data_IF_932530328069
#
_entry.id   IF_932530328069
#
_cell.length_a   1.000
_cell.length_b   1.000
_cell.length_c   1.000
_cell.angle_alpha   90.00
_cell.angle_beta   90.00
_cell.angle_gamma   90.00
#
_symmetry.space_group_name_H-M   'P 1'
#
loop_
_entity.id
_entity.type
_entity.pdbx_description
1 polymer ?
#
# COMPACT_ATOMS: atom_id res chain seq x y z
N UNK A 1 -39.83 78.20 32.62
CA UNK A 1 -38.60 78.30 31.43
C UNK A 1 -38.75 76.92 30.68
N UNK A 2 -39.47 76.74 29.36
CA UNK A 2 -38.55 76.31 27.81
C UNK A 2 -38.76 74.77 28.82
N UNK A 3 -39.08 73.60 28.03
CA UNK A 3 -39.97 73.60 26.61
C UNK A 3 -40.23 72.32 26.42
N UNK A 4 -41.30 71.81 26.05
CA UNK A 4 -42.16 70.75 24.82
C UNK A 4 -41.45 69.68 24.91
N UNK A 5 -42.71 68.45 25.05
CA UNK A 5 -43.04 67.61 23.79
C UNK A 5 -42.06 66.35 23.92
N UNK A 6 -42.41 65.42 23.29
CA UNK A 6 -43.69 64.36 23.12
C UNK A 6 -43.95 62.58 23.29
N UNK A 7 -45.10 62.57 23.11
CA UNK A 7 -45.42 61.47 23.65
C UNK A 7 -45.17 60.13 22.04
N UNK A 8 -45.68 59.07 22.17
CA UNK A 8 -46.07 58.16 22.69
C UNK A 8 -45.71 56.34 22.64
N UNK A 9 -45.91 55.46 23.53
CA UNK A 9 -46.08 53.98 24.13
C UNK A 9 -45.93 53.31 22.47
N UNK A 10 -45.48 52.07 22.51
CA UNK A 10 -46.53 50.81 23.01
C UNK A 10 -45.35 49.53 23.75
N UNK A 11 -46.70 49.06 24.21
CA UNK A 11 -46.96 47.47 24.75
C UNK A 11 -45.36 46.42 24.14
N UNK A 12 -45.63 45.49 25.73
CA UNK A 12 -45.72 44.16 25.04
C UNK A 12 -44.25 43.22 25.25
N UNK A 13 -43.84 42.95 26.12
CA UNK A 13 -42.80 41.95 26.74
C UNK A 13 -43.66 40.54 26.60
N UNK A 14 -43.15 39.48 25.87
CA UNK A 14 -43.23 38.25 26.03
C UNK A 14 -42.93 37.40 24.89
N UNK A 15 -41.68 36.78 24.76
CA UNK A 15 -41.28 35.57 24.43
C UNK A 15 -40.23 34.73 25.19
N UNK A 16 -40.81 33.52 25.13
CA UNK A 16 -40.72 31.98 24.48
C UNK A 16 -39.31 31.23 24.85
N UNK A 17 -39.70 30.22 25.86
CA UNK A 17 -38.98 28.58 25.58
C UNK A 17 -37.88 28.71 25.23
N UNK A 18 -36.74 28.41 25.51
CA UNK A 18 -35.69 28.14 25.34
C UNK A 18 -35.71 26.69 24.03
N UNK A 19 -35.25 26.93 22.85
CA UNK A 19 -34.59 25.26 22.67
C UNK A 19 -33.08 26.31 21.36
N UNK A 20 -32.28 25.41 22.29
CA UNK A 20 -31.25 25.60 21.92
C UNK A 20 -30.06 24.39 22.72
N UNK A 21 -29.35 23.82 21.97
CA UNK A 21 -28.54 23.70 20.97
C UNK A 21 -28.42 21.88 20.28
N UNK A 22 -28.31 21.87 18.98
CA UNK A 22 -28.13 20.49 18.94
C UNK A 22 -26.98 20.84 18.16
N UNK A 23 -25.70 19.75 18.46
CA UNK A 23 -24.47 20.22 18.30
C UNK A 23 -24.15 20.14 17.17
N UNK A 24 -23.69 21.70 16.42
CA UNK A 24 -22.84 22.07 14.86
C UNK A 24 -21.57 21.39 14.87
N UNK A 25 -21.23 20.55 13.74
CA UNK A 25 -20.19 20.17 13.60
C UNK A 25 -19.54 20.75 12.28
N UNK A 26 -18.35 20.86 12.76
CA UNK A 26 -17.37 21.84 12.10
C UNK A 26 -17.26 21.82 10.41
N UNK A 27 -17.80 23.02 9.98
CA UNK A 27 -18.55 23.33 8.48
C UNK A 27 -17.83 23.41 7.52
N UNK A 28 -16.12 22.91 8.06
CA UNK A 28 -14.87 22.80 6.69
C UNK A 28 -14.61 21.59 6.27
N UNK A 29 -15.05 20.35 6.69
CA UNK A 29 -14.54 19.21 5.91
C UNK A 29 -15.82 18.28 5.35
N UNK A 30 -15.15 17.97 3.92
CA UNK A 30 -15.98 17.35 2.91
C UNK A 30 -17.48 16.03 3.29
N UNK A 31 -18.42 15.60 2.74
CA UNK A 31 -19.33 14.45 3.77
C UNK A 31 -17.90 13.04 3.29
N UNK A 32 -17.11 13.07 2.05
CA UNK A 32 -16.30 11.79 2.09
C UNK A 32 -15.22 12.40 3.56
N UNK A 33 -14.80 12.99 3.64
CA UNK A 33 -13.59 13.26 4.83
C UNK A 33 -14.22 12.74 6.40
N UNK A 34 -15.41 13.22 6.62
CA UNK A 34 -16.25 13.08 7.63
C UNK A 34 -16.92 11.52 7.87
N UNK A 35 -17.54 11.00 6.90
CA UNK A 35 -17.77 9.63 6.35
C UNK A 35 -15.89 8.85 7.01
N UNK A 36 -15.52 8.93 6.32
CA UNK A 36 -14.24 8.62 5.98
C UNK A 36 -13.16 8.22 7.63
N UNK A 37 -13.35 9.33 7.67
CA UNK A 37 -12.90 9.73 9.51
C UNK A 37 -13.83 9.02 10.41
N UNK A 38 -15.16 8.91 10.42
CA UNK A 38 -16.33 8.12 11.13
C UNK A 38 -15.89 6.40 11.41
N UNK A 39 -15.40 5.99 9.79
CA UNK A 39 -15.13 4.68 9.46
C UNK A 39 -14.10 3.98 10.57
N UNK A 40 -13.02 4.74 10.29
CA UNK A 40 -11.69 4.65 10.91
C UNK A 40 -11.54 4.59 12.41
N UNK A 41 -12.18 5.24 12.76
CA UNK A 41 -12.66 5.37 14.33
C UNK A 41 -13.69 4.44 14.92
N UNK A 42 -14.37 4.17 14.10
CA UNK A 42 -15.35 2.94 14.60
C UNK A 42 -14.31 1.61 14.05
N UNK A 43 -13.42 1.46 12.89
CA UNK A 43 -12.88 0.45 12.70
C UNK A 43 -11.88 0.49 13.72
N UNK A 44 -11.44 1.70 14.21
CA UNK A 44 -9.92 1.53 14.85
C UNK A 44 -10.29 0.89 16.65
N UNK A 45 -11.83 1.18 16.86
CA UNK A 45 -12.34 0.96 18.33
C UNK A 45 -12.07 -0.86 18.65
N UNK A 46 -12.07 -1.61 19.72
CA UNK A 46 -12.31 -2.91 20.00
C UNK A 46 -12.92 -3.61 19.52
N UNK A 47 -13.83 -3.17 18.43
CA UNK A 47 -15.16 -4.31 17.76
C UNK A 47 -14.30 -5.41 17.84
N UNK A 48 -15.56 -6.20 17.48
CA UNK A 48 -15.32 -7.61 17.29
C UNK A 48 -15.12 -7.85 15.78
N UNK A 49 -14.42 -9.10 15.21
CA UNK A 49 -14.26 -9.22 13.48
C UNK A 49 -15.21 -9.54 12.83
N UNK A 50 -16.54 -10.04 13.78
CA UNK A 50 -18.16 -9.31 12.49
C UNK A 50 -18.29 -8.42 11.86
N UNK A 51 -18.08 -7.49 13.44
CA UNK A 51 -18.60 -5.62 13.52
C UNK A 51 -18.01 -4.85 12.25
N UNK A 52 -16.44 -5.61 12.33
CA UNK A 52 -15.66 -4.93 11.35
C UNK A 52 -15.57 -5.34 10.03
N UNK A 53 -15.94 -6.81 9.88
CA UNK A 53 -16.07 -7.40 8.57
C UNK A 53 -17.69 -6.45 7.64
N UNK A 54 -19.06 -6.17 8.54
CA UNK A 54 -20.06 -5.60 8.05
C UNK A 54 -19.42 -3.96 7.67
N UNK A 55 -18.80 -3.70 8.59
CA UNK A 55 -18.24 -2.21 8.17
C UNK A 55 -17.43 -2.30 6.97
N UNK A 56 -16.72 -2.84 6.93
CA UNK A 56 -15.74 -3.07 5.34
C UNK A 56 -17.07 -3.68 4.53
N UNK A 57 -17.75 -4.35 4.76
CA UNK A 57 -18.97 -4.55 3.61
C UNK A 57 -19.66 -3.27 3.02
N UNK A 58 -20.07 -2.44 3.98
CA UNK A 58 -20.79 -1.09 4.14
C UNK A 58 -20.42 -0.19 3.35
N UNK A 59 -19.12 -0.09 3.74
CA UNK A 59 -17.66 0.81 2.62
C UNK A 59 -17.45 0.00 1.50
N UNK A 60 -17.49 -0.63 1.32
CA UNK A 60 -17.85 -1.44 -0.13
C UNK A 60 -18.80 -0.93 -0.73
N UNK A 61 -20.39 -0.83 -0.32
CA UNK A 61 -21.57 -0.95 -1.09
C UNK A 61 -21.54 1.21 -1.09
N UNK A 62 -20.78 1.68 -0.06
CA UNK A 62 -20.96 2.74 0.04
C UNK A 62 -19.91 3.55 -1.24
N UNK A 63 -19.11 2.74 -1.45
CA UNK A 63 -17.88 3.31 -2.36
C UNK A 63 -18.30 3.12 -3.83
N UNK A 64 -19.11 1.71 -4.33
CA UNK A 64 -19.95 1.53 -5.61
C UNK A 64 -20.63 2.38 -6.01
N UNK A 65 -21.64 2.71 -4.66
CA UNK A 65 -23.14 3.62 -5.22
C UNK A 65 -22.57 5.48 -5.13
N UNK A 66 -21.21 5.96 -4.53
CA UNK A 66 -21.05 7.18 -4.80
C UNK A 66 -19.95 7.55 -6.02
N UNK A 67 -20.15 8.49 -6.37
CA UNK A 67 -19.44 9.01 -7.73
C UNK A 67 -17.96 9.05 -7.49
N UNK A 68 -16.86 9.37 -8.57
CA UNK A 68 -15.34 9.62 -8.23
C UNK A 68 -15.00 11.19 -7.27
N UNK A 69 -15.96 12.18 -7.25
CA UNK A 69 -15.68 13.11 -7.11
C UNK A 69 -15.88 13.23 -5.69
N UNK A 70 -16.86 12.40 -5.03
CA UNK A 70 -16.75 11.97 -3.36
C UNK A 70 -15.79 11.32 -3.06
N UNK A 71 -15.13 10.72 -3.95
CA UNK A 71 -13.88 10.02 -3.18
C UNK A 71 -12.24 10.93 -3.65
N UNK A 72 -12.89 11.70 -4.29
CA UNK A 72 -11.62 12.60 -4.26
C UNK A 72 -12.05 14.06 -3.30
N UNK A 73 -12.92 14.14 -2.87
CA UNK A 73 -13.53 14.97 -1.69
C UNK A 73 -12.76 15.10 -0.34
N UNK A 74 -12.12 13.29 0.12
CA UNK A 74 -11.12 13.24 1.34
C UNK A 74 -9.90 13.42 0.91
N UNK A 75 -9.20 13.51 1.70
CA UNK A 75 -7.83 14.50 1.24
C UNK A 75 -6.62 12.91 1.58
N UNK A 76 -6.04 13.27 0.59
CA UNK A 76 -4.70 11.94 0.48
C UNK A 76 -3.93 11.75 1.67
N UNK A 77 -4.01 11.70 3.07
CA UNK A 77 -3.65 11.25 4.01
C UNK A 77 -4.20 10.62 4.78
N UNK A 78 -5.54 11.03 4.98
CA UNK A 78 -6.71 9.88 5.12
C UNK A 78 -7.12 8.75 4.44
N UNK A 79 -7.42 8.59 2.89
CA UNK A 79 -7.12 7.77 1.99
C UNK A 79 -5.96 6.61 2.54
N UNK A 80 -4.56 6.95 2.55
CA UNK A 80 -3.42 6.88 2.70
C UNK A 80 -4.08 5.55 4.27
N UNK A 81 -4.33 6.56 4.92
CA UNK A 81 -4.47 5.72 6.53
C UNK A 81 -6.07 4.56 6.20
N UNK A 82 -7.18 5.06 5.65
CA UNK A 82 -7.83 4.00 5.24
C UNK A 82 -7.39 2.52 4.84
N UNK A 83 -6.49 2.47 3.48
CA UNK A 83 -6.42 1.67 2.73
C UNK A 83 -4.98 0.62 4.14
N UNK A 84 -3.76 1.58 4.94
CA UNK A 84 -3.22 0.83 5.63
C UNK A 84 -4.06 0.39 6.68
N UNK A 85 -5.55 0.89 7.41
CA UNK A 85 -5.85 0.12 8.14
C UNK A 85 -6.70 -1.28 7.64
N UNK A 86 -7.10 -0.89 6.55
CA UNK A 86 -7.73 -2.13 5.58
C UNK A 86 -6.45 -2.92 5.34
N UNK A 87 -5.22 -2.79 4.52
CA UNK A 87 -4.54 -3.77 5.03
C UNK A 87 -3.63 -4.78 6.15
N UNK A 88 -3.31 -3.68 6.79
CA UNK A 88 -3.39 -4.67 8.32
C UNK A 88 -4.15 -5.63 8.90
N UNK A 89 -5.87 -4.69 8.28
CA UNK A 89 -6.98 -6.10 8.64
C UNK A 89 -6.91 -7.19 7.66
N UNK A 90 -6.60 -7.19 6.78
CA UNK A 90 -6.49 -8.30 5.73
C UNK A 90 -5.16 -9.14 5.92
N UNK A 91 -4.13 -8.49 6.74
CA UNK A 91 -2.96 -9.48 6.71
C UNK A 91 -3.35 -10.72 7.35
N UNK A 92 -2.40 -11.51 7.17
CA UNK A 92 -2.75 -12.84 8.04
C UNK A 92 -1.85 -13.04 9.37
N UNK A 93 -2.69 -12.59 9.96
CA UNK A 93 -2.68 -13.39 11.67
C UNK A 93 -1.52 -14.14 11.38
N UNK A 94 -1.05 -13.93 12.96
CA UNK A 94 0.28 -15.05 12.87
C UNK A 94 -0.09 -16.30 12.70
N UNK A 95 0.62 -17.04 11.88
CA UNK A 95 0.50 -18.12 11.55
C UNK A 95 1.86 -18.89 11.56
N UNK A 96 2.48 -19.73 12.22
CA UNK A 96 3.44 -20.13 12.03
C UNK A 96 3.09 -21.50 13.72
N UNK A 97 2.23 -22.03 13.15
CA UNK A 97 2.12 -23.44 14.81
C UNK A 97 3.14 -23.78 14.59
N UNK A 98 4.27 -24.22 15.62
CA UNK A 98 5.34 -24.99 16.11
C UNK A 98 4.42 -26.17 15.64
N UNK A 99 4.88 -27.16 14.77
CA UNK A 99 4.54 -29.03 14.62
C UNK A 99 3.54 -29.05 13.64
N UNK A 100 3.93 -29.01 12.14
CA UNK A 100 3.61 -29.97 11.12
C UNK A 100 1.63 -29.64 10.91
N UNK A 101 0.90 -29.39 11.35
CA UNK A 101 -0.29 -29.18 11.17
C UNK A 101 -0.66 -28.99 10.24
N UNK A 102 -2.06 -29.18 9.34
CA UNK A 102 -2.20 -29.05 7.62
C UNK A 102 -2.89 -27.85 7.46
N UNK A 103 -2.79 -26.93 6.89
CA UNK A 103 -3.75 -25.24 6.65
C UNK A 103 -4.56 -25.40 6.63
N UNK A 104 -5.34 -26.50 6.10
CA UNK A 104 -6.87 -26.64 5.87
C UNK A 104 -8.11 -26.76 6.62
N UNK A 105 -7.73 -27.02 8.25
CA UNK A 105 -8.69 -27.34 9.16
C UNK A 105 -9.16 -26.56 10.17
N UNK A 106 -7.95 -25.32 9.99
CA UNK A 106 -8.08 -24.52 11.05
C UNK A 106 -9.03 -23.23 10.65
N UNK A 107 -10.19 -22.83 11.23
CA UNK A 107 -11.22 -21.50 10.74
C UNK A 107 -10.85 -20.12 11.60
N UNK A 108 -8.96 -20.45 11.74
CA UNK A 108 -8.67 -18.80 12.01
C UNK A 108 -8.10 -18.72 10.36
N UNK A 109 -7.75 -19.55 9.63
CA UNK A 109 -6.86 -19.26 8.44
C UNK A 109 -8.49 -18.77 7.14
N UNK A 110 -9.86 -19.79 7.48
CA UNK A 110 -10.85 -19.01 6.77
C UNK A 110 -11.26 -17.66 6.76
N UNK A 111 -11.29 -17.71 7.84
CA UNK A 111 -11.60 -16.04 8.81
C UNK A 111 -10.71 -14.95 8.12
N UNK A 112 -9.35 -15.00 8.41
CA UNK A 112 -8.53 -14.27 7.66
C UNK A 112 -8.60 -13.71 5.41
N UNK A 113 -8.65 -15.51 4.90
CA UNK A 113 -8.91 -15.47 3.50
C UNK A 113 -10.60 -14.30 3.21
N UNK A 114 -11.14 -14.58 3.92
CA UNK A 114 -13.12 -13.98 4.06
C UNK A 114 -12.52 -12.11 4.09
N UNK A 115 -11.63 -12.22 5.56
CA UNK A 115 -11.60 -10.31 5.69
C UNK A 115 -11.00 -10.41 4.37
N UNK A 116 -10.24 -10.91 3.61
CA UNK A 116 -9.08 -10.56 2.78
C UNK A 116 -9.93 -9.83 1.32
N UNK A 117 -10.73 -10.92 1.11
CA UNK A 117 -11.57 -11.38 -0.17
C UNK A 117 -12.79 -9.75 0.07
N UNK A 118 -13.21 -9.25 1.05
CA UNK A 118 -13.71 -8.30 1.26
C UNK A 118 -13.08 -6.70 1.26
N UNK A 119 -11.91 -6.73 2.09
CA UNK A 119 -10.93 -5.81 1.79
C UNK A 119 -10.20 -6.04 0.03
N UNK A 120 -10.13 -6.63 -0.43
CA UNK A 120 -9.24 -6.22 -1.81
C UNK A 120 -10.65 -5.90 -2.52
N UNK A 121 -12.07 -6.15 -2.49
CA UNK A 121 -13.03 -5.62 -3.01
C UNK A 121 -13.17 -3.91 -2.49
N UNK A 122 -13.01 -3.48 -1.62
CA UNK A 122 -12.75 -2.21 -1.09
C UNK A 122 -11.91 -1.57 -2.40
N UNK A 123 -10.41 -2.04 -2.51
CA UNK A 123 -9.45 -1.20 -3.22
C UNK A 123 -9.95 -1.69 -4.50
N UNK A 124 -10.13 -2.63 -5.21
CA UNK A 124 -10.97 -2.51 -6.12
C UNK A 124 -11.66 -1.07 -6.71
N UNK A 125 -12.95 -1.40 -5.83
CA UNK A 125 -13.43 0.65 -5.99
C UNK A 125 -12.78 1.63 -5.94
N UNK A 126 -11.98 1.62 -5.10
CA UNK A 126 -11.29 2.74 -4.90
C UNK A 126 -10.57 3.02 -6.26
N UNK A 127 -10.02 1.80 -6.62
CA UNK A 127 -9.07 1.95 -8.09
C UNK A 127 -10.27 2.45 -9.24
N UNK A 128 -11.28 1.61 -9.04
CA UNK A 128 -12.39 1.82 -10.45
C UNK A 128 -12.65 3.03 -10.47
N UNK A 129 -13.01 4.03 -8.97
CA UNK A 129 -13.46 5.36 -8.69
C UNK A 129 -11.99 6.13 -9.65
N UNK A 130 -10.55 6.09 -9.39
CA UNK A 130 -9.68 6.57 -9.82
C UNK A 130 -9.72 6.33 -11.57
N UNK A 131 -9.72 5.04 -11.84
CA UNK A 131 -10.09 5.50 -13.38
C UNK A 131 -10.69 5.93 -13.86
N UNK A 132 -12.36 5.74 -12.88
CA UNK A 132 -13.45 7.10 -13.81
C UNK A 132 -13.27 8.49 -13.73
N UNK A 133 -12.26 8.45 -12.78
CA UNK A 133 -11.39 10.03 -12.36
C UNK A 133 -10.39 10.29 -13.58
N UNK A 134 -9.69 9.56 -13.94
CA UNK A 134 -9.08 10.11 -15.54
C UNK A 134 -9.95 10.44 -16.62
N UNK A 135 -11.11 10.20 -16.46
CA UNK A 135 -11.92 10.60 -17.87
C UNK A 135 -12.81 12.39 -17.38
N UNK A 136 -12.62 12.15 -16.44
CA UNK A 136 -14.00 13.24 -15.93
C UNK A 136 -12.80 14.83 -15.54
N UNK A 137 -13.57 15.83 -16.92
CA UNK A 137 -13.15 17.06 -17.10
C UNK A 137 -13.32 17.79 -16.06
N UNK A 138 -12.22 18.51 -15.57
CA UNK A 138 -12.07 19.54 -14.20
C UNK A 138 -11.74 19.09 -12.73
N UNK A 139 -11.17 17.30 -12.82
CA UNK A 139 -10.39 17.04 -11.71
C UNK A 139 -8.94 17.04 -12.28
N UNK A 140 -8.14 17.87 -11.07
CA UNK A 140 -6.69 18.01 -11.18
C UNK A 140 -5.70 16.54 -11.18
N UNK A 141 -5.07 16.39 -12.39
CA UNK A 141 -4.67 15.03 -12.59
C UNK A 141 -3.30 14.92 -11.69
N UNK A 142 -2.73 16.02 -11.11
CA UNK A 142 -2.02 16.15 -9.54
C UNK A 142 -2.61 15.54 -8.70
N UNK A 143 -3.63 15.70 -8.41
CA UNK A 143 -4.91 15.23 -7.10
C UNK A 143 -4.69 13.88 -7.18
N UNK A 144 -5.60 12.96 -8.37
CA UNK A 144 -5.53 11.98 -9.06
C UNK A 144 -4.22 10.97 -8.63
N UNK A 145 -2.80 11.44 -9.06
CA UNK A 145 -1.28 11.45 -9.17
C UNK A 145 -1.06 11.08 -7.51
N UNK A 146 -1.05 12.38 -7.02
CA UNK A 146 -1.13 12.45 -4.89
C UNK A 146 -1.88 11.52 -4.58
N UNK A 147 -2.81 11.26 -5.03
CA UNK A 147 -3.42 9.96 -4.10
C UNK A 147 -3.14 8.69 -4.76
N UNK A 148 -2.71 8.39 -5.78
CA UNK A 148 -2.22 7.19 -6.47
C UNK A 148 -0.90 6.54 -5.49
N UNK A 149 -0.54 7.93 -5.15
CA UNK A 149 1.53 7.78 -4.50
C UNK A 149 1.21 7.22 -3.39
N UNK A 150 -0.25 7.57 -3.04
CA UNK A 150 0.01 6.85 -1.47
C UNK A 150 -0.88 6.13 -0.75
N UNK A 151 -1.97 5.25 -2.01
CA UNK A 151 -2.46 4.05 -1.82
C UNK A 151 -2.13 2.70 -2.66
N UNK A 152 -0.90 3.28 -3.76
CA UNK A 152 -0.53 1.85 -4.53
C UNK A 152 0.60 1.07 -3.87
N UNK A 153 0.95 1.40 -2.99
CA UNK A 153 1.81 0.43 -2.37
C UNK A 153 1.30 -0.78 -1.41
N UNK A 154 0.52 -0.08 -0.43
CA UNK A 154 -0.29 -0.88 0.31
C UNK A 154 -1.21 -1.94 -0.33
N UNK A 155 -2.28 -1.27 -1.42
CA UNK A 155 -3.15 -2.58 -2.60
C UNK A 155 -1.95 -3.18 -3.32
N UNK A 156 -0.91 -2.96 -3.73
CA UNK A 156 0.00 -3.75 -4.54
C UNK A 156 0.26 -5.10 -3.28
N UNK A 157 0.64 -4.59 -2.32
CA UNK A 157 0.64 -5.76 -1.13
C UNK A 157 -0.22 -6.54 -0.71
N UNK A 158 -1.17 -5.95 -0.62
CA UNK A 158 -2.48 -6.80 -0.59
C UNK A 158 -2.72 -8.00 -1.58
N UNK A 159 -2.84 -7.29 -3.13
CA UNK A 159 -2.92 -8.34 -3.83
C UNK A 159 -1.91 -9.08 -4.40
N UNK A 160 -0.90 -8.91 -3.84
CA UNK A 160 0.80 -10.01 -4.18
C UNK A 160 0.80 -11.03 -2.57
N UNK A 161 0.26 -10.39 -1.51
CA UNK A 161 -0.05 -11.37 -0.11
C UNK A 161 -0.78 -12.32 -0.29
N UNK A 162 -2.20 -11.95 -1.26
CA UNK A 162 -3.43 -12.74 -1.76
C UNK A 162 -3.87 -13.30 -2.43
N UNK A 163 -2.93 -13.31 -4.02
CA UNK A 163 -2.14 -13.55 -5.26
C UNK A 163 -2.12 -15.25 -5.12
N UNK A 164 -1.13 -15.80 -4.38
CA UNK A 164 -1.24 -16.90 -4.59
C UNK A 164 -1.19 -17.71 -3.32
N UNK A 165 -1.46 -19.24 -3.91
CA UNK A 165 -2.10 -20.74 -3.07
C UNK A 165 -0.84 -20.36 -1.97
N UNK A 166 -1.41 -20.10 -0.13
CA UNK A 166 -1.03 -19.87 1.00
C UNK A 166 -1.82 -20.47 2.01
N UNK A 167 -1.52 -20.83 3.14
CA UNK A 167 -2.23 -21.30 4.21
C UNK A 167 -3.15 -20.62 4.50
N UNK A 168 -3.23 -19.09 4.46
CA UNK A 168 -4.23 -17.83 4.58
C UNK A 168 -5.13 -17.67 3.54
N UNK A 169 -5.07 -17.94 2.27
CA UNK A 169 -5.51 -17.38 1.38
C UNK A 169 -6.80 -18.96 0.95
N UNK A 170 -7.95 -18.11 0.22
CA UNK A 170 -8.64 -19.34 -0.23
C UNK A 170 -9.44 -18.78 -1.78
N UNK A 171 -10.00 -19.18 -2.50
CA UNK A 171 -9.98 -19.33 -4.20
C UNK A 171 -10.89 -18.18 -4.61
N UNK A 172 -11.88 -17.81 -3.64
CA UNK A 172 -12.47 -16.24 -3.44
C UNK A 172 -11.32 -14.82 -3.45
N UNK A 173 -10.25 -15.22 -2.04
CA UNK A 173 -9.60 -14.00 -2.44
C UNK A 173 -8.28 -14.03 -3.19
N UNK A 174 -8.26 -14.96 -3.73
CA UNK A 174 -7.03 -15.29 -4.51
C UNK A 174 -7.68 -14.78 -6.39
N UNK A 175 -8.43 -15.35 -7.02
CA UNK A 175 -9.41 -14.46 -8.01
C UNK A 175 -9.55 -13.10 -7.67
N UNK A 176 -10.02 -12.20 -6.29
CA UNK A 176 -10.16 -11.10 -6.31
C UNK A 176 -8.68 -10.18 -6.01
N UNK A 177 -7.47 -10.99 -5.74
CA UNK A 177 -6.54 -10.08 -5.66
C UNK A 177 -5.58 -10.61 -7.23
N UNK A 178 -6.14 -10.92 -7.80
CA UNK A 178 -5.84 -11.02 -9.49
C UNK A 178 -6.70 -9.67 -9.60
N UNK A 179 -7.39 -9.60 -9.93
CA UNK A 179 -8.52 -9.04 -10.23
C UNK A 179 -7.82 -7.43 -9.56
N UNK A 180 -7.59 -7.13 -8.61
CA UNK A 180 -7.04 -6.08 -8.08
C UNK A 180 -5.88 -5.62 -8.39
N UNK A 181 -4.82 -6.75 -9.00
CA UNK A 181 -3.44 -6.66 -9.36
C UNK A 181 -3.35 -6.15 -10.86
N UNK A 182 -4.68 -7.09 -11.78
CA UNK A 182 -4.94 -6.35 -13.29
C UNK A 182 -5.48 -4.73 -13.41
N UNK A 183 -6.68 -4.56 -11.91
CA UNK A 183 -6.89 -2.96 -12.03
C UNK A 183 -6.13 -2.30 -12.21
N UNK A 184 -4.97 -2.14 -10.95
CA UNK A 184 -3.48 -1.52 -10.76
C UNK A 184 -3.36 -1.58 -11.77
N UNK A 185 -2.50 -2.61 -12.44
CA UNK A 185 -1.63 -2.42 -13.68
C UNK A 185 -2.37 -1.25 -14.74
N UNK A 186 -3.46 -1.66 -14.57
CA UNK A 186 -4.49 -0.56 -16.29
C UNK A 186 -4.78 0.71 -15.27
N UNK A 187 -4.75 0.65 -14.03
CA UNK A 187 -5.14 1.94 -13.64
C UNK A 187 -3.78 2.92 -13.77
N UNK A 188 -2.83 2.32 -13.80
CA UNK A 188 -1.21 2.51 -13.72
C UNK A 188 -0.54 2.44 -15.41
N UNK A 189 -1.26 2.14 -16.52
CA UNK A 189 -0.66 2.05 -17.42
C UNK A 189 0.50 1.04 -17.96
N UNK A 190 0.61 0.10 -16.69
CA UNK A 190 1.51 -0.90 -16.96
C UNK A 190 1.20 -2.16 -17.45
N UNK A 191 2.00 -3.15 -18.15
CA UNK A 191 1.04 -4.12 -18.77
C UNK A 191 1.62 -5.38 -18.15
N UNK A 192 2.79 -5.11 -17.08
CA UNK A 192 3.18 -6.04 -16.11
C UNK A 192 3.61 -5.86 -15.00
N UNK A 193 4.08 -6.97 -13.76
CA UNK A 193 4.60 -6.34 -12.32
C UNK A 193 5.98 -6.02 -12.36
N UNK A 194 7.08 -6.55 -13.35
CA UNK A 194 8.32 -6.04 -13.24
C UNK A 194 8.33 -4.09 -14.22
N UNK A 195 7.62 -4.32 -15.25
CA UNK A 195 7.20 -2.64 -15.88
C UNK A 195 6.77 -1.66 -14.68
N UNK A 196 5.40 -1.71 -13.55
CA UNK A 196 5.08 -1.09 -12.92
C UNK A 196 6.47 -0.79 -11.59
N UNK A 197 7.43 -2.17 -11.50
CA UNK A 197 8.33 -2.27 -10.51
C UNK A 197 9.53 -1.13 -10.82
N UNK A 198 9.80 -1.48 -11.82
CA UNK A 198 11.22 -0.80 -12.35
C UNK A 198 10.86 0.58 -12.81
N UNK A 199 9.88 0.76 -13.51
CA UNK A 199 9.10 1.83 -14.44
C UNK A 199 9.54 1.12 -16.13
N UNK A 200 9.30 2.03 -16.88
CA UNK A 200 9.07 1.40 -18.06
C UNK A 200 9.95 2.18 -18.89
N UNK A 201 10.74 3.15 -18.56
CA UNK A 201 11.99 3.54 -19.40
C UNK A 201 13.38 3.30 -18.16
N UNK A 202 14.24 3.58 -19.02
CA UNK A 202 15.76 3.66 -17.75
C UNK A 202 15.55 5.03 -17.58
N UNK A 203 15.76 5.07 -16.21
CA UNK A 203 16.00 6.56 -15.40
C UNK A 203 14.42 7.55 -14.93
N UNK A 204 13.62 6.43 -15.34
CA UNK A 204 12.26 6.48 -14.38
C UNK A 204 12.16 5.65 -13.17
N UNK A 205 11.65 6.13 -12.03
CA UNK A 205 11.71 5.71 -10.89
C UNK A 205 9.92 4.47 -11.11
N UNK A 206 10.47 3.39 -11.28
CA UNK A 206 9.27 2.77 -11.17
C UNK A 206 8.57 2.09 -8.92
N UNK A 207 7.33 1.58 -9.16
CA UNK A 207 6.80 1.83 -8.08
C UNK A 207 7.63 1.05 -6.82
N UNK A 208 8.91 0.54 -6.90
CA UNK A 208 9.51 -0.38 -6.05
C UNK A 208 9.60 0.43 -5.42
N UNK A 209 10.19 1.38 -4.77
CA UNK A 209 10.93 1.95 -3.68
C UNK A 209 9.37 2.30 -3.15
N UNK A 210 8.80 2.40 -3.36
CA UNK A 210 7.51 2.96 -2.63
C UNK A 210 6.52 1.85 -2.13
N UNK A 211 6.97 0.40 -2.64
CA UNK A 211 6.62 -0.81 -1.94
C UNK A 211 7.52 -0.92 -0.87
N UNK A 212 8.67 -1.05 -1.18
CA UNK A 212 9.88 -1.28 0.24
C UNK A 212 9.55 -0.38 0.81
N UNK A 213 9.31 0.92 0.53
CA UNK A 213 9.11 1.94 2.29
C UNK A 213 7.78 1.16 2.70
N UNK A 214 7.00 0.20 2.15
CA UNK A 214 5.53 -0.05 3.04
C UNK A 214 6.05 -1.20 3.70
N UNK A 215 6.68 -1.83 2.84
CA UNK A 215 7.23 -3.24 3.66
C UNK A 215 8.44 -3.10 4.72
N UNK A 216 9.27 -1.68 4.98
CA UNK A 216 10.52 -1.52 5.48
C UNK A 216 10.25 -1.64 7.13
N UNK A 217 9.12 -0.89 8.06
CA UNK A 217 8.78 -1.21 9.08
C UNK A 217 8.33 -2.77 9.15
N UNK A 218 7.97 -3.40 8.60
CA UNK A 218 8.20 -4.76 8.66
C UNK A 218 9.33 -5.84 8.23
N UNK A 219 10.26 -5.91 8.09
CA UNK A 219 11.16 -6.01 7.79
C UNK A 219 12.62 -5.68 8.61
N UNK A 220 12.21 -5.45 9.95
CA UNK A 220 12.93 -5.59 10.93
C UNK A 220 12.99 -6.70 11.64
N UNK A 221 14.26 -6.87 12.58
CA UNK A 221 14.89 -8.19 13.55
C UNK A 221 13.74 -8.71 14.45
N UNK A 222 12.83 -7.25 15.06
CA UNK A 222 11.71 -7.53 15.78
C UNK A 222 10.61 -7.88 15.08
N UNK A 223 10.14 -7.54 14.01
CA UNK A 223 8.62 -7.31 13.40
C UNK A 223 8.71 -8.09 12.16
N UNK A 224 9.75 -8.60 11.67
CA UNK A 224 9.24 -9.46 10.43
C UNK A 224 8.74 -11.02 11.01
N UNK A 225 8.75 -11.30 11.97
CA UNK A 225 7.90 -12.88 12.27
C UNK A 225 6.59 -12.38 12.64
N UNK A 226 5.93 -10.94 12.51
CA UNK A 226 4.85 -10.72 13.27
C UNK A 226 3.63 -11.02 11.76
N UNK A 227 4.42 -10.85 10.56
CA UNK A 227 3.25 -11.01 9.92
C UNK A 227 4.05 -12.09 8.51
N UNK A 228 3.81 -13.15 8.60
CA UNK A 228 4.08 -14.47 7.51
C UNK A 228 4.40 -13.92 6.27
N UNK A 229 3.28 -13.04 5.56
CA UNK A 229 3.21 -12.44 4.19
C UNK A 229 4.40 -11.79 3.72
N UNK A 230 5.04 -10.88 5.17
CA UNK A 230 5.84 -9.89 4.49
C UNK A 230 7.01 -10.13 3.69
N UNK A 231 7.44 -11.94 4.19
CA UNK A 231 8.53 -12.21 3.32
C UNK A 231 8.61 -12.49 2.61
N UNK A 232 7.48 -13.37 2.29
CA UNK A 232 7.17 -13.87 0.99
C UNK A 232 6.78 -12.38 -0.19
N UNK A 233 6.26 -11.66 0.18
CA UNK A 233 5.54 -10.25 -0.54
C UNK A 233 7.33 -9.74 -0.82
N UNK A 234 7.96 -9.28 -0.08
CA UNK A 234 9.26 -8.98 -0.09
C UNK A 234 10.42 -10.08 -1.23
N UNK A 235 10.30 -11.43 -0.87
CA UNK A 235 10.85 -12.27 -1.88
C UNK A 235 10.32 -12.39 -3.17
N UNK A 236 9.11 -11.92 -3.72
CA UNK A 236 8.16 -12.09 -4.93
C UNK A 236 9.25 -10.16 -5.40
N UNK A 237 8.77 -9.79 -4.69
CA UNK A 237 8.98 -8.31 -5.30
C UNK A 237 10.61 -8.10 -6.05
N UNK A 238 11.18 -8.71 -4.79
CA UNK A 238 12.74 -8.88 -5.25
C UNK A 238 13.43 -9.67 -6.71
N UNK A 239 12.29 -10.83 -6.65
CA UNK A 239 12.83 -11.59 -7.84
C UNK A 239 11.94 -10.82 -9.17
N UNK A 240 10.96 -9.72 -9.35
CA UNK A 240 10.74 -9.05 -10.29
C UNK A 240 11.46 -7.86 -10.73
N UNK A 241 12.67 -7.68 -10.26
CA UNK A 241 13.78 -6.44 -10.28
C UNK A 241 15.25 -7.67 -10.77
N UNK A 242 15.18 -6.98 -12.02
CA UNK A 242 16.35 -7.43 -12.46
C UNK A 242 17.60 -6.38 -13.14
N UNK A 243 18.71 -7.01 -13.37
CA UNK A 243 19.76 -5.31 -14.41
C UNK A 243 18.63 -4.84 -15.29
N UNK A 244 19.52 -3.64 -15.12
CA UNK A 244 20.30 -2.66 -14.50
C UNK A 244 19.91 -1.99 -12.76
N UNK A 245 18.36 -2.32 -12.70
CA UNK A 245 17.48 -1.20 -11.38
C UNK A 245 17.90 -1.85 -10.18
N UNK A 246 18.76 -3.60 -10.28
CA UNK A 246 18.45 -3.65 -8.37
C UNK A 246 20.09 -3.31 -7.85
N UNK A 247 20.87 -2.56 -8.83
CA UNK A 247 22.15 -2.20 -8.00
C UNK A 247 21.64 -0.74 -7.34
N UNK A 248 20.79 -0.23 -7.65
CA UNK A 248 20.32 1.06 -6.84
C UNK A 248 19.58 0.83 -5.82
N UNK A 249 19.24 -0.11 -5.74
CA UNK A 249 18.53 -0.84 -4.81
C UNK A 249 19.10 -1.49 -3.80
N UNK A 250 20.55 -1.68 -3.68
CA UNK A 250 21.28 -2.97 -2.96
C UNK A 250 20.81 -2.47 -1.65
N UNK A 251 21.27 -1.60 -0.72
CA UNK A 251 21.13 -1.13 0.86
C UNK A 251 19.73 -1.35 1.04
N UNK A 252 18.59 -1.49 0.52
CA UNK A 252 17.31 -1.86 0.97
C UNK A 252 16.98 -3.20 0.75
N UNK A 253 17.70 -3.79 0.25
CA UNK A 253 17.23 -5.71 -0.49
C UNK A 253 18.38 -6.29 0.69
N UNK A 254 19.34 -5.90 0.30
CA UNK A 254 20.40 -6.60 1.30
C UNK A 254 20.37 -6.93 2.48
N UNK A 255 20.01 -6.28 3.43
CA UNK A 255 19.50 -6.32 5.11
C UNK A 255 18.37 -7.27 5.30
N UNK A 256 17.24 -7.55 4.57
CA UNK A 256 16.12 -8.87 4.52
C UNK A 256 16.33 -9.69 4.15
N UNK A 257 17.49 -10.14 2.98
CA UNK A 257 17.56 -11.07 2.65
C UNK A 257 18.61 -11.84 3.46
N UNK A 258 19.72 -11.24 4.13
CA UNK A 258 20.38 -11.46 4.74
C UNK A 258 20.01 -12.10 6.11
N UNK A 259 18.75 -11.85 7.16
CA UNK A 259 18.24 -11.71 7.85
C UNK A 259 17.42 -12.89 7.60
N UNK A 260 16.63 -12.83 6.43
CA UNK A 260 16.13 -14.06 6.28
C UNK A 260 16.81 -15.60 6.29
N UNK A 261 18.08 -15.32 5.94
CA UNK A 261 19.07 -16.59 5.34
C UNK A 261 19.54 -16.90 6.87
N UNK A 262 19.79 -15.97 7.60
CA UNK A 262 20.16 -16.29 8.68
C UNK A 262 18.75 -16.80 9.99
N UNK A 263 17.88 -17.21 9.45
CA UNK A 263 16.38 -17.24 10.54
C UNK A 263 16.96 -18.91 10.77
N UNK A 264 16.55 -19.21 11.78
CA UNK A 264 16.47 -20.95 12.42
C UNK A 264 15.69 -21.89 11.37
N UNK A 265 14.37 -21.73 10.73
CA UNK A 265 13.49 -22.21 9.88
C UNK A 265 14.48 -22.27 8.82
N UNK A 266 13.99 -23.53 8.45
CA UNK A 266 14.55 -24.24 6.90
C UNK A 266 13.96 -23.12 5.94
N UNK A 267 12.66 -22.92 6.25
CA UNK A 267 12.07 -22.24 4.70
C UNK A 267 12.61 -21.02 4.48
N UNK A 268 12.65 -20.30 5.42
CA UNK A 268 13.12 -19.08 5.24
C UNK A 268 14.96 -18.89 5.11
N UNK A 269 14.89 -19.80 5.13
CA UNK A 269 16.78 -19.79 5.04
C UNK A 269 16.45 -20.08 3.21
N UNK A 270 15.98 -20.85 2.98
CA UNK A 270 15.97 -20.97 1.60
C UNK A 270 15.20 -19.91 0.90
N UNK A 271 14.49 -19.31 1.01
CA UNK A 271 13.69 -17.89 0.71
C UNK A 271 15.14 -16.90 0.84
N UNK A 272 15.77 -16.70 2.00
CA UNK A 272 16.96 -15.74 1.83
C UNK A 272 18.30 -16.36 0.70
N UNK A 273 18.48 -17.41 0.55
CA UNK A 273 19.75 -17.92 0.23
C UNK A 273 19.10 -17.57 -1.49
N UNK A 274 17.44 -17.57 -2.11
CA UNK A 274 16.91 -17.02 -3.11
C UNK A 274 17.50 -16.18 -3.59
N UNK A 275 17.00 -15.09 -2.71
CA UNK A 275 17.05 -13.62 -2.49
C UNK A 275 18.56 -13.29 -2.99
N UNK A 276 19.43 -13.95 -1.97
CA UNK A 276 21.15 -13.58 -2.17
C UNK A 276 21.43 -13.75 -3.83
N UNK A 277 21.27 -15.16 -3.63
CA UNK A 277 21.46 -16.17 -5.36
C UNK A 277 21.31 -14.63 -6.63
N UNK A 278 19.70 -14.19 -6.65
CA UNK A 278 19.27 -13.19 -7.04
C UNK A 278 20.15 -11.87 -7.44
N UNK A 279 20.25 -11.61 -6.52
CA UNK A 279 21.56 -10.12 -5.77
C UNK A 279 22.95 -10.62 -6.80
N UNK A 280 23.06 -11.65 -6.30
CA UNK A 280 24.53 -12.11 -7.02
C UNK A 280 24.55 -11.69 -8.75
N UNK A 281 23.67 -12.56 -8.63
CA UNK A 281 22.97 -12.65 -10.47
C UNK A 281 23.03 -11.24 -10.85
N UNK A 282 22.40 -10.18 -10.38
CA UNK A 282 21.43 -9.17 -11.13
C UNK A 282 22.62 -7.52 -10.47
N UNK A 283 23.75 -8.00 -9.47
CA UNK A 283 24.26 -6.76 -9.35
C UNK A 283 26.23 -6.99 -10.29
N UNK A 284 26.67 -8.14 -9.46
CA UNK A 284 28.47 -8.90 -9.99
C UNK A 284 29.24 -8.19 -11.27
N UNK A 285 28.22 -8.96 -12.42
CA UNK A 285 28.67 -8.07 -13.61
C UNK A 285 28.24 -6.99 -14.05
N UNK A 286 28.54 -5.61 -13.06
CA UNK A 286 28.33 -4.73 -13.64
C UNK A 286 30.33 -3.86 -13.37
N UNK A 287 30.47 -4.76 -12.97
CA UNK A 287 32.65 -4.75 -13.09
C UNK A 287 33.75 -5.67 -13.82
N UNK A 288 33.04 -6.26 -14.44
CA UNK A 288 33.62 -6.99 -15.51
C UNK A 288 33.76 -6.25 -16.97
N UNK A 289 34.28 -5.32 -16.70
CA UNK A 289 35.05 -4.57 -18.11
C UNK A 289 36.37 -5.26 -18.35
N UNK A 290 36.48 -6.15 -18.96
CA UNK A 290 38.00 -6.75 -19.36
C UNK A 290 39.21 -5.18 -19.82
N UNK A 291 39.27 -4.26 -18.84
CA UNK A 291 40.46 -3.12 -18.83
C UNK A 291 41.47 -3.95 -18.05
N UNK A 292 41.79 -5.26 -17.98
CA UNK A 292 43.23 -5.73 -17.49
C UNK A 292 43.98 -6.52 -18.39
N UNK A 293 43.29 -5.88 -19.94
CA UNK A 293 44.61 -6.20 -20.57
C UNK A 293 45.58 -4.65 -21.79
N UNK A 294 46.13 -3.86 -20.77
CA UNK A 294 47.20 -3.08 -21.36
C UNK A 294 48.20 -3.80 -22.03
N UNK A 295 48.44 -3.26 -23.82
CA UNK A 295 49.98 -3.40 -24.57
C UNK A 295 50.67 -3.26 -23.50
N UNK A 296 51.33 -3.99 -22.85
CA UNK A 296 52.97 -3.02 -22.49
C UNK A 296 53.64 -2.23 -24.20
N UNK A 297 53.91 -0.75 -23.21
CA UNK A 297 54.46 -0.13 -24.52
C UNK A 297 55.79 -1.26 -24.90
N UNK A 298 56.33 -1.25 -25.80
CA UNK A 298 57.41 -1.35 -25.85
C UNK A 298 58.66 -0.49 -26.11
N UNK A 299 59.92 -0.67 -25.11
CA UNK A 299 60.48 -0.14 -25.05
C UNK A 299 61.50 -0.23 -25.99
N UNK A 300 61.56 1.53 -26.50
CA UNK A 300 62.61 1.69 -28.02
C UNK A 300 63.68 1.22 -26.97
N UNK A 301 64.77 0.58 -27.39
CA UNK A 301 66.38 0.40 -27.60
C UNK A 301 67.00 1.77 -27.86
N UNK A 302 67.19 2.66 -27.26
CA UNK A 302 68.22 3.44 -27.68
C UNK A 302 69.75 2.81 -27.02
N UNK A 303 70.63 3.04 -27.29
CA UNK A 303 71.67 2.06 -27.51
C UNK A 303 72.86 3.21 -26.65
N UNK A 304 74.05 2.36 -25.96
CA UNK A 304 75.29 2.93 -25.27
C UNK A 304 75.75 1.51 -25.31
N UNK A 305 76.75 1.30 -26.78
CA UNK A 305 78.32 2.06 -26.58
C UNK A 305 79.00 1.34 -25.81
N UNK A 306 79.82 0.37 -25.48
CA UNK A 306 81.33 0.42 -25.66
C UNK A 306 81.41 -0.56 -27.27
#
# INVERSE_FOLDING_TARGET
>A
MSRDKARPSPAGQHPSVGLATENLGDPASCPAEQLLHRFLRLFGSGAPYTAKLGLVRDLSTLLEAVDSRWLFGASPALLQELVVALSHYAAPLQWEPEGGRSPRENPSGAAGAERAAEVILVFCNILAKVEEAKDLEGLDSAVTGSILRHVVGPIFICAVTHGAERPWTQPRSQCGAQELLDALLRVLEYKSIPEFLRGTREGEHGWFVVVMQCLKPELTKETWQCNPATKYVFCFVLQEIQRPWLGDHLEKVLPPSLLLSDDYRVENKIMGVQCLHHIIQNVVRRNCMPTLFCPFPAKTSRGYSL
#
